data_IF_421415369077
#
_entry.id   IF_421415369077
#
_cell.length_a   1.000
_cell.length_b   1.000
_cell.length_c   1.000
_cell.angle_alpha   90.00
_cell.angle_beta   90.00
_cell.angle_gamma   90.00
#
_symmetry.space_group_name_H-M   'P 1'
#
loop_
_entity.id
_entity.type
_entity.pdbx_description
1 polymer ?
#
# COMPACT_ATOMS: atom_id res chain seq x y z
N UNK A 1 6.52 5.19 -13.26
CA UNK A 1 5.96 5.51 -11.39
C UNK A 1 5.15 6.64 -11.32
N UNK A 2 4.37 6.33 -10.41
CA UNK A 2 2.90 7.46 -9.93
C UNK A 2 3.80 8.47 -8.90
N UNK A 3 3.52 9.83 -9.29
CA UNK A 3 4.14 11.14 -8.68
C UNK A 3 3.68 10.94 -7.25
N UNK A 4 4.53 11.37 -6.33
CA UNK A 4 4.58 11.58 -5.03
C UNK A 4 3.13 12.16 -3.93
N UNK A 5 2.48 13.31 -5.02
CA UNK A 5 1.67 13.36 -4.04
C UNK A 5 0.42 12.35 -4.77
N UNK A 6 0.06 11.49 -5.75
CA UNK A 6 -0.79 10.73 -5.98
C UNK A 6 -0.64 9.41 -4.82
N UNK A 7 1.09 8.98 -4.99
CA UNK A 7 1.32 8.06 -4.15
C UNK A 7 0.51 8.05 -2.46
N UNK A 8 0.65 9.87 -2.09
CA UNK A 8 0.09 10.20 -0.50
C UNK A 8 -1.34 9.93 -1.04
N UNK A 9 -2.16 10.58 -1.52
CA UNK A 9 -3.44 10.15 -2.16
C UNK A 9 -3.76 9.35 -1.95
N UNK A 10 -3.23 8.10 -2.57
CA UNK A 10 -3.53 6.86 -2.65
C UNK A 10 -3.43 6.25 -0.53
N UNK A 11 -2.40 6.23 -0.24
CA UNK A 11 -1.86 6.15 1.49
C UNK A 11 -3.15 6.71 2.28
N UNK A 12 -3.43 7.70 1.76
CA UNK A 12 -4.44 8.52 2.67
C UNK A 12 -5.83 7.90 2.63
N UNK A 13 -6.22 7.50 1.28
CA UNK A 13 -7.64 6.66 1.29
C UNK A 13 -7.12 5.69 1.81
N UNK A 14 -6.31 4.79 1.66
CA UNK A 14 -6.03 2.96 2.08
C UNK A 14 -6.20 2.78 3.25
N UNK A 15 -5.42 3.81 4.28
CA UNK A 15 -5.25 3.94 5.61
C UNK A 15 -6.15 5.06 6.48
N UNK A 16 -7.34 5.54 5.48
CA UNK A 16 -7.92 6.50 5.94
C UNK A 16 -7.31 7.34 7.17
N UNK A 17 -6.00 8.05 7.16
CA UNK A 17 -5.49 8.70 7.52
C UNK A 17 -4.98 10.21 6.69
N UNK A 18 -4.83 10.84 7.27
CA UNK A 18 -4.75 12.64 7.10
C UNK A 18 -3.37 12.49 7.28
N UNK A 19 -2.19 11.77 6.65
CA UNK A 19 -0.78 11.92 6.51
C UNK A 19 -0.37 13.59 5.75
N UNK A 20 0.57 14.13 6.45
CA UNK A 20 1.27 15.58 5.83
C UNK A 20 1.85 15.27 4.64
N UNK A 21 2.79 14.08 4.55
CA UNK A 21 3.51 13.60 3.58
C UNK A 21 4.19 12.50 3.40
N UNK A 22 4.52 11.53 2.75
CA UNK A 22 4.95 10.36 2.50
C UNK A 22 6.34 9.47 3.30
N UNK A 23 7.01 10.64 4.19
CA UNK A 23 7.83 9.84 4.95
C UNK A 23 6.69 10.03 6.08
N UNK A 24 5.97 10.84 6.94
CA UNK A 24 4.95 10.28 7.66
C UNK A 24 4.28 9.04 7.48
N UNK A 25 3.52 9.06 6.35
CA UNK A 25 3.03 7.81 5.90
C UNK A 25 4.06 6.54 6.11
N UNK A 26 5.24 6.57 5.26
CA UNK A 26 6.00 5.51 5.61
C UNK A 26 6.23 5.24 6.94
N UNK A 27 6.66 6.37 7.90
CA UNK A 27 6.85 6.10 8.98
C UNK A 27 5.50 5.12 9.99
N UNK A 28 4.64 5.55 9.64
CA UNK A 28 3.22 5.13 10.20
C UNK A 28 2.99 3.70 9.57
N UNK A 29 3.24 3.28 8.26
CA UNK A 29 3.62 2.19 7.64
C UNK A 29 4.51 0.83 8.45
N UNK A 30 5.37 1.08 8.74
CA UNK A 30 6.64 1.09 9.50
C UNK A 30 6.30 0.36 10.58
N UNK A 31 5.54 1.30 11.50
CA UNK A 31 4.98 1.38 12.78
C UNK A 31 3.78 0.12 12.98
N UNK A 32 3.30 0.08 11.92
CA UNK A 32 1.75 -1.18 11.24
C UNK A 32 2.05 -1.50 10.43
N UNK A 33 2.96 -2.32 9.84
CA UNK A 33 2.71 -2.68 8.99
C UNK A 33 1.65 -3.59 8.45
N UNK A 34 0.69 -4.19 9.33
CA UNK A 34 -0.38 -4.76 9.67
C UNK A 34 -1.52 -3.85 8.74
N UNK A 35 -1.52 -2.42 9.36
CA UNK A 35 -2.60 -1.73 8.80
C UNK A 35 -2.46 -1.76 6.63
N UNK A 36 -1.51 -1.82 6.25
CA UNK A 36 -1.52 -1.96 4.94
C UNK A 36 -1.43 -3.19 4.59
N UNK A 37 -1.31 -4.09 5.02
CA UNK A 37 -1.48 -5.54 4.40
C UNK A 37 -2.79 -5.69 4.14
N UNK A 38 -3.59 -5.38 5.40
CA UNK A 38 -5.01 -5.57 5.49
C UNK A 38 -5.88 -4.71 4.29
N UNK A 39 -5.43 -3.17 4.07
CA UNK A 39 -5.97 -2.18 2.95
C UNK A 39 -5.47 -3.18 1.87
N UNK A 40 -4.10 -3.75 1.52
CA UNK A 40 -4.11 -4.05 0.23
C UNK A 40 -5.27 -5.25 -0.28
N UNK A 41 -5.04 -6.59 0.85
CA UNK A 41 -5.82 -7.43 1.40
C UNK A 41 -7.75 -7.02 0.91
N UNK A 42 -8.00 -5.66 1.18
CA UNK A 42 -9.24 -5.19 1.26
C UNK A 42 -9.78 -4.79 -0.48
N UNK A 43 -8.64 -3.76 -0.50
CA UNK A 43 -8.45 -3.34 -1.72
C UNK A 43 -8.74 -4.45 -3.27
N UNK A 44 -7.67 -5.79 -2.91
CA UNK A 44 -7.57 -6.74 -3.95
C UNK A 44 -9.05 -7.48 -4.01
N UNK A 45 -9.88 -7.42 -3.19
CA UNK A 45 -10.99 -8.44 -2.48
C UNK A 45 -11.83 -7.70 -3.08
N UNK A 46 -12.41 -6.05 -3.50
CA UNK A 46 -12.70 -5.51 -4.00
C UNK A 46 -12.85 -5.10 -5.24
N UNK A 47 -11.77 -5.42 -6.40
CA UNK A 47 -11.40 -5.49 -7.31
C UNK A 47 -11.92 -6.56 -8.27
N UNK A 48 -13.05 -5.85 -9.25
CA UNK A 48 -13.42 -7.09 -9.95
C UNK A 48 -12.46 -7.68 -11.20
N UNK A 49 -11.25 -7.33 -11.38
CA UNK A 49 -9.81 -8.21 -11.95
C UNK A 49 -9.53 -9.19 -10.88
N UNK A 50 -9.60 -9.64 -9.61
CA UNK A 50 -9.36 -10.46 -9.02
C UNK A 50 -10.19 -11.37 -8.62
N UNK A 51 -9.95 -12.46 -9.62
CA UNK A 51 -10.63 -14.23 -9.49
C UNK A 51 -10.16 -15.29 -8.95
N UNK A 52 -9.15 -14.86 -8.87
CA UNK A 52 -8.34 -16.23 -8.09
C UNK A 52 -6.92 -15.74 -6.88
N UNK A 53 -6.62 -16.43 -5.76
CA UNK A 53 -5.62 -16.31 -5.29
C UNK A 53 -4.05 -16.22 -6.12
N UNK A 54 -4.05 -16.52 -7.54
CA UNK A 54 -2.41 -15.90 -8.09
C UNK A 54 -2.66 -14.34 -8.79
N UNK A 55 -4.08 -14.23 -9.10
CA UNK A 55 -4.41 -12.68 -9.70
C UNK A 55 -4.31 -11.68 -8.61
N UNK A 56 -5.20 -12.16 -7.24
CA UNK A 56 -5.17 -11.36 -5.88
C UNK A 56 -3.15 -10.50 -5.47
N UNK A 57 -2.49 -12.33 -6.08
CA UNK A 57 -0.80 -12.14 -5.60
C UNK A 57 -0.47 -10.52 -6.39
N UNK A 58 -0.83 -10.93 -7.95
CA UNK A 58 -0.50 -9.94 -8.64
C UNK A 58 -0.40 -9.13 -8.62
N UNK A 59 -2.25 -8.36 -7.88
CA UNK A 59 -2.41 -7.41 -7.79
C UNK A 59 -1.61 -6.50 -6.80
N UNK A 60 -2.12 -7.27 -5.69
CA UNK A 60 -0.99 -6.81 -4.55
C UNK A 60 0.80 -6.20 -4.68
N UNK A 61 1.38 -7.43 -5.84
CA UNK A 61 2.65 -7.00 -5.84
C UNK A 61 2.61 -5.72 -6.70
N UNK A 62 1.83 -5.48 -7.82
CA UNK A 62 1.95 -4.33 -8.51
C UNK A 62 1.07 -3.23 -7.98
N UNK A 63 0.85 -3.41 -6.61
CA UNK A 63 0.59 -2.23 -5.75
C UNK A 63 1.41 -1.66 -5.37
N UNK A 64 2.24 -2.61 -4.43
CA UNK A 64 3.68 -2.05 -3.90
C UNK A 64 4.86 -1.72 -5.05
N UNK A 65 4.68 -2.18 -5.55
CA UNK A 65 5.41 -1.79 -6.68
C UNK A 65 5.34 -0.28 -7.31
N UNK A 66 3.55 0.31 -7.74
CA UNK A 66 3.35 1.47 -7.64
C UNK A 66 3.06 2.43 -5.92
N UNK A 67 3.24 2.04 -5.21
CA UNK A 67 3.90 2.84 -3.97
C UNK A 67 4.92 2.90 -3.76
N UNK A 68 5.86 1.78 -4.35
CA UNK A 68 7.42 1.71 -4.03
C UNK A 68 7.96 2.10 -2.58
N UNK A 69 9.25 3.36 -2.24
CA UNK A 69 9.94 3.55 -1.60
C UNK A 69 8.69 4.35 -0.26
N UNK A 70 7.54 4.69 -0.35
CA UNK A 70 6.99 4.66 0.92
C UNK A 70 6.48 3.57 1.72
N UNK A 71 6.87 2.90 0.86
CA UNK A 71 6.51 1.20 1.75
C UNK A 71 7.85 0.97 2.22
N UNK A 72 8.23 0.56 3.56
CA UNK A 72 9.53 -0.01 4.00
C UNK A 72 9.51 -0.89 4.03
N UNK A 73 10.85 -1.33 3.30
CA UNK A 73 10.83 -2.65 3.19
C UNK A 73 11.27 -3.40 4.57
N UNK A 74 10.45 -4.29 5.27
CA UNK A 74 11.17 -4.79 6.51
C UNK A 74 12.54 -5.23 6.25
N UNK A 75 13.65 -4.60 7.00
CA UNK A 75 14.67 -4.83 7.34
C UNK A 75 15.24 -6.31 8.16
N UNK A 76 15.02 -7.32 7.29
CA UNK A 76 15.14 -8.66 7.88
C UNK A 76 16.49 -9.01 8.48
N UNK A 77 16.30 -8.83 9.95
CA UNK A 77 17.67 -9.23 10.15
C UNK A 77 17.63 -10.48 10.26
#
# INVERSE_FOLDING_TARGET
MPSDDIRLTQLRRMLAEPFADLAAASAAIAADPWGLAQALVAEAAASDDVSSMESARSYIEARLEALGEAVPVAAVE
#
